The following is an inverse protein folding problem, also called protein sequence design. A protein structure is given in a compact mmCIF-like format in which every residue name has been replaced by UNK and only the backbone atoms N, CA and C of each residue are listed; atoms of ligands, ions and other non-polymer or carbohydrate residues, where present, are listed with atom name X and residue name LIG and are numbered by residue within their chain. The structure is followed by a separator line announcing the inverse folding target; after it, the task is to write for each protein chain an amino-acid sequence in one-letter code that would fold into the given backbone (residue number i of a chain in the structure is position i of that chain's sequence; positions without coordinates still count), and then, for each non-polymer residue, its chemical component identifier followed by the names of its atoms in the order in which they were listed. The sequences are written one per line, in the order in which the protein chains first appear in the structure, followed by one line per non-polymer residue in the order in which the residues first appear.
data_IF_567866156348
#
_entry.id   IF_567866156348
#
_cell.length_a   1.000
_cell.length_b   1.000
_cell.length_c   1.000
_cell.angle_alpha   90.00
_cell.angle_beta   90.00
_cell.angle_gamma   90.00
#
_symmetry.space_group_name_H-M   'P 1'
#
loop_
_entity.id
_entity.type
_entity.pdbx_description
1 polymer ?
#
# COMPACT_ATOMS: atom_id res chain seq x y z
N UNK A 1 14.99 2.01 -9.70
CA UNK A 1 14.28 3.27 -9.74
C UNK A 1 13.81 3.76 -8.24
N UNK A 2 13.94 4.55 -8.17
CA UNK A 2 13.23 5.17 -6.37
C UNK A 2 11.80 4.89 -6.48
N UNK A 3 11.25 4.52 -5.39
CA UNK A 3 9.99 4.61 -5.27
C UNK A 3 9.49 6.11 -5.49
N UNK A 4 9.73 7.35 -5.00
CA UNK A 4 9.56 8.29 -5.08
C UNK A 4 9.42 8.60 -6.86
N UNK A 5 10.33 8.32 -7.35
CA UNK A 5 10.57 8.83 -8.55
C UNK A 5 9.49 8.15 -9.36
N UNK A 6 9.11 6.79 -8.94
CA UNK A 6 8.36 5.96 -10.11
C UNK A 6 6.75 6.53 -9.26
N UNK A 7 6.68 7.34 -8.03
CA UNK A 7 5.19 7.44 -7.92
C UNK A 7 4.76 8.83 -7.94
N UNK A 8 6.12 9.88 -8.81
CA UNK A 8 5.52 11.11 -9.14
C UNK A 8 5.60 11.10 -10.33
N UNK A 9 6.41 10.03 -11.52
CA UNK A 9 6.11 9.70 -12.86
C UNK A 9 4.48 9.44 -13.07
N UNK A 10 4.16 8.04 -12.26
CA UNK A 10 2.61 7.99 -12.03
C UNK A 10 1.55 9.34 -11.95
N UNK A 11 1.52 9.93 -11.33
CA UNK A 11 1.36 11.11 -10.64
C UNK A 11 1.25 11.92 -11.90
N UNK A 12 2.17 12.36 -12.26
CA UNK A 12 2.18 13.82 -13.35
C UNK A 12 1.75 12.26 -14.52
N UNK A 13 1.58 11.48 -15.14
CA UNK A 13 1.11 10.67 -16.25
C UNK A 13 -0.10 11.13 -15.75
N UNK A 14 -0.91 11.06 -14.69
CA UNK A 14 -2.41 11.30 -14.72
C UNK A 14 -2.98 12.28 -15.01
N UNK A 15 -2.38 13.28 -15.10
CA UNK A 15 -2.30 15.07 -16.06
C UNK A 15 -2.81 15.81 -14.61
N UNK A 16 -1.74 15.82 -13.42
CA UNK A 16 -1.83 16.86 -12.07
C UNK A 16 -0.62 17.61 -12.38
N UNK A 17 -1.03 18.69 -11.84
CA UNK A 17 0.50 19.56 -11.67
C UNK A 17 1.08 19.11 -10.77
N UNK A 18 2.42 19.98 -11.14
CA UNK A 18 3.68 19.66 -10.02
C UNK A 18 3.25 19.63 -8.77
N UNK A 19 2.43 20.81 -8.01
CA UNK A 19 1.35 21.26 -7.04
C UNK A 19 1.01 20.49 -6.52
N UNK A 20 0.09 19.81 -7.27
CA UNK A 20 -0.79 18.19 -6.92
C UNK A 20 -0.17 17.27 -6.79
N UNK A 21 0.72 16.28 -7.62
CA UNK A 21 1.62 16.11 -7.37
C UNK A 21 2.84 15.66 -5.79
N UNK A 22 3.24 17.21 -5.91
CA UNK A 22 3.49 17.18 -4.50
C UNK A 22 3.01 16.99 -3.25
N UNK A 23 1.98 17.56 -3.03
CA UNK A 23 1.38 17.61 -2.02
C UNK A 23 0.95 16.44 -1.69
N UNK A 24 0.19 15.27 -2.89
CA UNK A 24 0.20 14.27 -2.78
C UNK A 24 0.84 13.31 -2.09
N UNK A 25 2.44 13.38 -2.56
CA UNK A 25 3.38 12.82 -2.10
C UNK A 25 3.61 12.90 -0.98
N UNK A 26 3.51 14.05 -0.53
CA UNK A 26 3.59 14.79 0.87
C UNK A 26 3.09 13.76 1.86
N UNK A 27 1.59 13.70 1.63
CA UNK A 27 0.75 13.08 2.78
C UNK A 27 0.52 11.42 2.10
N UNK A 28 1.95 10.81 1.21
CA UNK A 28 1.89 9.58 1.53
C UNK A 28 3.36 9.01 1.98
N UNK A 29 3.88 9.90 1.90
CA UNK A 29 5.33 10.31 2.32
C UNK A 29 4.62 10.12 4.36
N UNK A 30 4.24 11.29 4.78
CA UNK A 30 3.70 10.92 5.82
C UNK A 30 2.91 9.79 6.57
N UNK A 31 1.91 9.04 5.62
CA UNK A 31 1.62 7.82 5.78
C UNK A 31 2.03 6.68 5.91
N UNK A 32 2.55 6.22 4.57
CA UNK A 32 3.84 5.11 4.42
C UNK A 32 5.31 5.46 4.43
N UNK A 33 5.98 6.42 4.04
CA UNK A 33 7.40 6.78 3.90
C UNK A 33 7.28 6.70 2.26
N UNK A 34 6.48 6.10 1.33
CA UNK A 34 6.76 5.81 -0.25
C UNK A 34 6.24 4.52 -0.27
N UNK A 35 6.20 3.87 0.94
CA UNK A 35 6.52 2.28 0.84
C UNK A 35 5.21 1.50 0.68
N UNK A 36 5.61 0.75 -0.60
CA UNK A 36 3.91 0.13 -0.67
C UNK A 36 3.27 -1.15 0.45
N UNK A 37 4.67 -1.68 1.07
CA UNK A 37 4.47 -2.63 2.11
C UNK A 37 5.01 -2.31 3.41
N UNK A 38 4.33 -1.38 3.61
CA UNK A 38 4.41 -0.49 5.30
C UNK A 38 3.47 -0.77 6.07
N UNK A 39 3.45 -1.84 6.68
CA UNK A 39 2.18 -2.43 8.14
C UNK A 39 2.41 -1.35 8.99
N UNK A 40 1.64 -1.05 9.69
CA UNK A 40 1.55 0.06 10.78
C UNK A 40 2.14 -0.39 11.86
N UNK A 41 2.82 0.34 12.19
CA UNK A 41 4.20 0.00 12.99
C UNK A 41 4.16 -0.30 14.13
N UNK A 42 2.90 -0.13 15.11
CA UNK A 42 2.08 -0.81 16.52
C UNK A 42 1.51 -2.20 16.24
N UNK A 43 1.36 -2.74 14.50
CA UNK A 43 0.86 -4.03 14.19
C UNK A 43 2.06 -4.57 13.87
N UNK A 44 2.99 -4.11 13.71
CA UNK A 44 4.32 -5.11 13.85
C UNK A 44 4.80 -6.20 14.38
N UNK A 45 4.65 -5.56 15.81
CA UNK A 45 4.72 -5.78 17.27
C UNK A 45 3.57 -6.78 17.71
N UNK A 46 2.06 -6.23 17.04
CA UNK A 46 1.44 -6.55 18.20
C UNK A 46 0.86 -8.37 16.97
N UNK A 47 1.23 -8.34 15.66
CA UNK A 47 0.89 -9.39 14.83
C UNK A 47 1.95 -10.02 14.83
N UNK A 48 3.52 -9.85 15.30
CA UNK A 48 4.54 -10.23 15.06
C UNK A 48 5.06 -10.42 13.39
N UNK A 49 5.03 -9.77 12.74
CA UNK A 49 5.06 -10.00 11.11
C UNK A 49 6.12 -8.56 11.03
N UNK A 50 7.09 -8.42 9.95
CA UNK A 50 7.65 -7.48 9.54
C UNK A 50 6.83 -7.26 8.35
N UNK A 51 7.41 -5.62 7.91
CA UNK A 51 6.43 -5.55 6.90
C UNK A 51 6.49 -6.35 5.37
N UNK A 52 6.83 -7.22 5.22
CA UNK A 52 7.98 -8.01 4.17
C UNK A 52 7.14 -9.58 4.45
N UNK A 53 7.34 -9.64 5.54
CA UNK A 53 6.75 -11.17 5.77
C UNK A 53 4.81 -10.93 6.51
N UNK A 54 4.56 -9.68 6.32
CA UNK A 54 3.23 -9.63 6.30
C UNK A 54 2.32 -9.47 4.86
N UNK A 55 3.41 -9.08 3.80
CA UNK A 55 3.08 -8.96 2.85
C UNK A 55 3.23 -10.68 2.02
N UNK A 56 4.01 -10.87 2.41
CA UNK A 56 4.21 -12.40 1.89
C UNK A 56 2.64 -13.31 2.24
N UNK A 57 2.57 -13.56 4.06
CA UNK A 57 1.56 -14.03 4.46
C UNK A 57 0.44 -14.06 4.09
N UNK A 58 0.37 -12.79 3.58
CA UNK A 58 -1.35 -12.25 3.04
C UNK A 58 -1.57 -12.62 1.52
N UNK A 59 -0.30 -12.71 0.60
CA UNK A 59 -0.44 -13.24 -0.78
C UNK A 59 -0.37 -14.72 -1.27
N UNK A 60 0.34 -15.22 0.15
CA UNK A 60 0.29 -16.53 -0.07
C UNK A 60 -0.96 -17.27 0.94
N UNK A 61 -2.04 -16.51 1.71
CA UNK A 61 -3.11 -16.99 2.11
C UNK A 61 -2.82 -17.41 3.24
N UNK A 62 -1.09 -17.66 3.98
CA UNK A 62 -1.16 -18.24 5.21
C UNK A 62 -1.59 -17.42 6.31
N UNK A 63 -1.80 -16.28 6.48
CA UNK A 63 -2.15 -14.61 7.19
C UNK A 63 -3.69 -14.78 6.25
N UNK A 64 -4.74 -14.70 7.30
CA UNK A 64 -6.24 -14.78 6.40
C UNK A 64 -7.22 -13.46 7.04
N UNK A 65 -6.42 -12.60 7.91
CA UNK A 65 -7.49 -11.56 8.61
C UNK A 65 -7.29 -10.31 7.93
N UNK A 66 -6.12 -10.20 6.89
CA UNK A 66 -5.71 -8.57 6.30
C UNK A 66 -6.74 -7.61 6.49
N UNK A 67 -8.14 -8.38 6.05
CA UNK A 67 -9.36 -7.83 6.12
C UNK A 67 -9.31 -6.64 7.06
N UNK A 68 -9.67 -7.48 8.32
CA UNK A 68 -10.27 -7.29 9.50
C UNK A 68 -9.41 -6.75 10.51
N UNK A 69 -7.79 -6.95 10.48
CA UNK A 69 -7.33 -6.99 11.46
C UNK A 69 -7.16 -5.44 11.86
N UNK A 70 -7.60 -4.47 11.00
CA UNK A 70 -8.02 -3.13 11.52
C UNK A 70 -6.41 -2.53 11.64
N UNK A 71 -5.26 -3.17 11.08
CA UNK A 71 -3.97 -2.52 10.71
C UNK A 71 -3.71 -1.78 9.22
N UNK A 72 -3.14 -0.30 9.46
CA UNK A 72 -2.98 0.02 8.65
C UNK A 72 -2.00 -0.36 7.51
N UNK A 73 -2.00 -0.90 6.12
CA UNK A 73 -1.18 -1.33 5.03
C UNK A 73 -0.81 -0.60 3.66
N UNK A 74 0.52 -0.27 3.29
CA UNK A 74 0.70 -0.18 2.12
C UNK A 74 0.80 1.44 2.26
N UNK A 75 0.79 2.17 0.90
CA UNK A 75 1.17 3.37 0.45
C UNK A 75 0.37 4.49 1.45
N UNK A 76 -1.25 4.44 1.04
CA UNK A 76 -1.85 5.53 1.59
C UNK A 76 -2.92 4.63 2.98
N UNK A 77 -1.87 3.48 3.46
CA UNK A 77 -2.33 3.05 5.26
C UNK A 77 -3.65 2.50 5.02
N UNK A 78 -3.82 2.13 4.07
CA UNK A 78 -5.35 1.74 3.94
C UNK A 78 -5.68 0.34 5.32
N UNK A 79 -6.82 0.83 6.14
CA UNK A 79 -7.51 0.36 7.16
C UNK A 79 -8.42 -0.46 7.20
N UNK A 80 -9.28 0.79 6.78
CA UNK A 80 -10.84 0.20 6.84
C UNK A 80 -10.74 -0.83 5.50
N UNK A 81 -12.26 -1.69 6.72
CA UNK A 81 -12.02 -3.20 6.26
C UNK A 81 -12.69 -3.07 4.53
N UNK A 82 -13.39 -2.50 4.43
CA UNK A 82 -13.94 -2.16 2.77
C UNK A 82 -12.55 -2.10 1.72
N UNK A 83 -11.91 -0.77 2.11
CA UNK A 83 -10.35 -0.71 1.44
C UNK A 83 -9.73 -1.43 1.61
N UNK A 84 -9.13 -2.83 2.88
CA UNK A 84 -8.45 -3.38 2.22
C UNK A 84 -8.90 -4.57 1.70
N UNK A 85 -10.21 -5.04 1.61
CA UNK A 85 -11.32 -5.70 0.75
C UNK A 85 -10.79 -5.55 -0.55
N UNK A 86 -10.89 -4.16 -1.25
CA UNK A 86 -10.94 -3.62 -2.20
C UNK A 86 -9.62 -3.47 -3.05
N UNK A 87 -8.38 -3.68 -1.91
CA UNK A 87 -7.41 -3.77 -2.41
C UNK A 87 -6.98 -5.34 -2.62
N UNK A 88 -7.39 -6.02 -1.86
CA UNK A 88 -6.81 -7.16 -1.88
C UNK A 88 -7.74 -7.97 -3.31
N UNK A 89 -8.63 -7.40 -3.24
CA UNK A 89 -9.65 -7.94 -4.89
C UNK A 89 -8.65 -7.40 -6.05
N UNK A 90 -8.25 -6.13 -6.14
CA UNK A 90 -7.70 -5.63 -7.05
C UNK A 90 -6.12 -6.18 -7.36
N UNK A 91 -5.55 -6.17 -6.47
CA UNK A 91 -4.16 -6.97 -6.59
C UNK A 91 -4.32 -8.81 -6.97
N UNK A 92 -5.67 -9.73 -6.21
CA UNK A 92 -5.50 -10.73 -6.93
C UNK A 92 -6.33 -10.64 -8.57
N UNK A 93 -6.98 -9.30 -9.09
CA UNK A 93 -8.06 -9.80 -10.45
C UNK A 93 -6.42 -9.69 -11.28
N UNK A 94 -5.45 -9.03 -11.09
CA UNK A 94 -4.39 -8.15 -11.55
C UNK A 94 -3.15 -9.43 -11.30
N UNK A 95 -3.25 -10.58 -10.88
CA UNK A 95 -2.24 -11.46 -10.40
C UNK A 95 -1.14 -11.19 -9.75
N UNK A 96 -1.25 -10.03 -8.71
CA UNK A 96 -0.14 -9.27 -8.06
C UNK A 96 -0.26 -9.28 -6.95
N UNK A 97 1.33 -9.05 -6.22
CA UNK A 97 1.39 -8.56 -4.66
C UNK A 97 0.66 -7.67 -4.37
N UNK A 98 -0.14 -7.74 -2.83
CA UNK A 98 -0.60 -6.35 -2.23
C UNK A 98 0.01 -5.57 -2.48
N UNK A 99 1.73 -5.60 -2.41
CA UNK A 99 2.63 -4.81 -1.82
C UNK A 99 2.88 -4.16 -2.97
N UNK A 100 2.76 -4.82 -4.34
CA UNK A 100 2.88 -3.97 -5.34
C UNK A 100 3.06 -2.83 -5.59
N UNK A 101 4.42 -2.02 -6.06
CA UNK A 101 4.00 -0.44 -5.97
C UNK A 101 2.85 -0.12 -7.02
N UNK A 102 2.72 -0.86 -8.45
CA UNK A 102 1.88 -0.33 -9.06
C UNK A 102 0.83 -0.49 -9.33
N UNK A 103 0.97 -1.36 -8.53
CA UNK A 103 -1.19 -1.83 -8.87
C UNK A 103 -1.40 -0.96 -7.23
N UNK A 104 -0.83 -0.81 -6.28
CA UNK A 104 -1.24 0.39 -5.65
C UNK A 104 -1.86 1.78 -6.09
N UNK A 105 -0.88 2.05 -6.81
CA UNK A 105 -0.72 3.22 -7.54
C UNK A 105 -1.82 3.18 -8.63
N UNK A 106 -2.28 2.47 -9.22
CA UNK A 106 -3.67 2.11 -9.98
C UNK A 106 -4.71 2.07 -9.25
N UNK A 107 -4.46 1.70 -8.14
CA UNK A 107 -5.74 1.00 -6.92
C UNK A 107 -6.02 2.56 -6.05
N UNK A 108 -4.86 3.73 -6.26
CA UNK A 108 -5.27 4.72 -5.07
C UNK A 108 -6.43 5.91 -5.62
#
# INVERSE_FOLDING_TARGET
MANEQIIWQFLKNQGLTDAGVAGLMGNLFAESGLSPINLQNTYNTKLGYSDSDYTKAVDNKTYKNFVRDSAGYGLAQWTYWSRKQNLLNYATSKNKSIGDLNTQLEFL
#
